data_IF_700059217929
#
_entry.id   IF_700059217929
#
_cell.length_a   1.000
_cell.length_b   1.000
_cell.length_c   1.000
_cell.angle_alpha   90.00
_cell.angle_beta   90.00
_cell.angle_gamma   90.00
#
_symmetry.space_group_name_H-M   'P 1'
#
loop_
_entity.id
_entity.type
_entity.pdbx_description
1 polymer ?
#
# COMPACT_ATOMS: atom_id res chain seq x y z
N UNK A 1 -11.80 9.44 -24.76
CA UNK A 1 -11.39 9.83 -23.61
C UNK A 1 -10.42 8.84 -22.47
N UNK A 2 -9.41 8.86 -22.52
CA UNK A 2 -8.53 8.06 -21.43
C UNK A 2 -9.38 7.43 -20.30
N UNK A 3 -9.38 6.53 -19.72
CA UNK A 3 -9.95 6.05 -18.27
C UNK A 3 -8.80 5.68 -17.41
N UNK A 4 -9.26 6.32 -16.20
CA UNK A 4 -8.10 6.08 -14.67
C UNK A 4 -8.72 4.89 -14.33
N UNK A 5 -7.72 3.59 -14.68
CA UNK A 5 -7.81 2.48 -13.73
C UNK A 5 -7.11 1.85 -12.78
N UNK A 6 -7.65 1.60 -11.93
CA UNK A 6 -6.62 1.13 -10.84
C UNK A 6 -6.60 -0.55 -10.70
N UNK A 7 -5.82 -0.81 -10.66
CA UNK A 7 -5.03 -1.83 -10.80
C UNK A 7 -4.60 -2.71 -9.43
N UNK A 8 -5.87 -2.87 -8.94
CA UNK A 8 -6.08 -3.51 -7.61
C UNK A 8 -7.21 -3.81 -6.82
N UNK A 9 -7.15 -5.50 -6.21
CA UNK A 9 -8.14 -6.36 -5.37
C UNK A 9 -8.33 -5.65 -3.90
N UNK A 10 -7.49 -4.39 -3.55
CA UNK A 10 -7.42 -4.37 -2.12
C UNK A 10 -8.60 -3.23 -1.48
N UNK A 11 -9.94 -4.00 -1.25
CA UNK A 11 -10.75 -3.28 -0.23
C UNK A 11 -10.53 -1.18 -0.24
N UNK A 12 -9.69 -1.55 0.89
CA UNK A 12 -8.90 -0.53 1.49
C UNK A 12 -8.56 0.93 0.31
N UNK A 13 -7.96 0.05 -0.28
CA UNK A 13 -7.41 1.15 -1.54
C UNK A 13 -8.53 1.67 -2.59
N UNK A 14 -9.66 0.85 -2.48
CA UNK A 14 -10.64 1.42 -3.47
C UNK A 14 -11.47 2.26 -2.34
N UNK A 15 -11.81 1.96 -0.93
CA UNK A 15 -12.44 2.72 -0.10
C UNK A 15 -11.17 4.39 -0.03
N UNK A 16 -10.41 4.33 -0.02
CA UNK A 16 -9.06 5.34 0.30
C UNK A 16 -9.75 6.30 -1.18
N UNK A 17 -9.19 5.40 -2.18
CA UNK A 17 -9.63 6.66 -3.64
C UNK A 17 -10.93 6.98 -4.28
N UNK A 18 -11.97 6.10 -3.89
CA UNK A 18 -13.17 6.40 -4.18
C UNK A 18 -13.78 7.72 -3.13
N UNK A 19 -13.26 8.00 -1.95
CA UNK A 19 -13.68 9.10 -0.81
C UNK A 19 -12.96 9.86 -1.74
N UNK A 20 -11.74 10.69 -2.69
CA UNK A 20 -10.91 11.41 -3.46
C UNK A 20 -11.82 11.51 -5.18
N UNK A 21 -12.16 10.36 -5.80
CA UNK A 21 -12.84 10.41 -7.14
C UNK A 21 -13.18 9.46 -7.34
N UNK A 22 -14.58 9.66 -7.84
CA UNK A 22 -15.53 8.58 -8.55
C UNK A 22 -15.22 8.03 -9.63
N UNK A 23 -13.94 8.72 -10.49
CA UNK A 23 -13.59 8.71 -11.77
C UNK A 23 -12.74 7.28 -11.90
N UNK A 24 -12.01 7.04 -10.83
CA UNK A 24 -11.34 5.45 -11.04
C UNK A 24 -12.40 4.54 -11.48
N UNK A 25 -11.93 3.59 -12.26
CA UNK A 25 -12.33 2.61 -12.57
C UNK A 25 -11.66 1.06 -11.90
N UNK A 26 -12.15 0.17 -11.28
CA UNK A 26 -10.90 -1.13 -10.21
C UNK A 26 -11.37 -1.84 -11.34
N UNK A 27 -9.59 -2.61 -11.75
CA UNK A 27 -9.98 -4.22 -11.79
C UNK A 27 -9.05 -4.84 -11.39
N UNK A 28 -8.65 -6.09 -11.07
CA UNK A 28 -8.05 -7.25 -10.33
C UNK A 28 -6.53 -7.62 -11.61
N UNK A 29 -5.48 -7.03 -10.69
CA UNK A 29 -4.26 -7.46 -11.97
C UNK A 29 -4.57 -8.80 -11.91
N UNK A 30 -3.81 -9.14 -13.32
CA UNK A 30 -3.43 -10.63 -13.62
C UNK A 30 -2.05 -10.31 -13.20
N UNK A 31 -1.41 -10.14 -12.14
CA UNK A 31 -0.12 -10.48 -11.54
C UNK A 31 -0.26 -11.20 -9.86
N UNK A 32 0.55 -12.15 -9.95
CA UNK A 32 0.63 -12.94 -9.05
C UNK A 32 2.38 -12.47 -8.71
N UNK A 33 2.00 -11.90 -6.78
CA UNK A 33 3.58 -11.71 -6.41
C UNK A 33 4.54 -12.60 -6.14
N UNK A 34 5.49 -12.33 -6.82
CA UNK A 34 6.62 -13.95 -6.43
C UNK A 34 7.79 -13.51 -5.62
N UNK A 35 8.31 -13.96 -4.44
CA UNK A 35 9.33 -14.16 -3.55
C UNK A 35 10.36 -13.67 -4.86
N UNK A 36 10.86 -12.50 -4.66
CA UNK A 36 12.12 -11.72 -5.34
C UNK A 36 13.52 -11.43 -3.97
N UNK A 37 14.38 -13.03 -4.81
CA UNK A 37 15.68 -12.75 -3.59
C UNK A 37 16.75 -11.30 -4.51
N UNK A 38 17.18 -10.93 -3.55
CA UNK A 38 18.24 -10.05 -3.83
C UNK A 38 17.23 -8.66 -4.10
N UNK A 39 16.27 -8.33 -4.07
CA UNK A 39 15.88 -7.30 -3.88
C UNK A 39 15.64 -6.49 -2.36
N UNK A 40 16.08 -5.02 -2.63
CA UNK A 40 15.63 -4.18 -1.37
C UNK A 40 14.12 -4.10 -1.29
N UNK A 41 13.50 -3.57 -0.20
CA UNK A 41 12.10 -3.61 -0.24
C UNK A 41 11.25 -2.29 -1.26
N UNK A 42 12.46 -1.22 -0.87
CA UNK A 42 12.06 -0.78 -2.30
C UNK A 42 12.08 -0.93 -3.62
N UNK A 43 12.93 -2.06 -3.97
CA UNK A 43 12.71 -2.44 -5.19
C UNK A 43 11.56 -3.31 -5.53
N UNK A 44 11.21 -4.40 -4.13
CA UNK A 44 10.39 -5.14 -4.68
C UNK A 44 8.84 -3.93 -4.37
N UNK A 45 8.85 -3.38 -3.81
CA UNK A 45 7.30 -2.48 -4.02
C UNK A 45 7.15 -1.90 -5.45
N UNK A 46 8.40 -1.10 -5.87
CA UNK A 46 8.34 -0.22 -7.05
C UNK A 46 7.71 -1.76 -8.58
N UNK A 47 8.49 -3.26 -8.22
CA UNK A 47 8.39 -4.34 -9.04
C UNK A 47 6.85 -4.78 -9.29
N UNK A 48 6.44 -4.59 -8.01
CA UNK A 48 4.92 -5.06 -7.52
C UNK A 48 3.82 -3.87 -8.15
N UNK A 49 4.29 -3.02 -7.82
CA UNK A 49 3.41 -1.49 -8.57
C UNK A 49 3.07 -1.52 -10.08
N UNK A 50 4.60 -1.63 -10.87
CA UNK A 50 4.25 -1.55 -12.24
C UNK A 50 3.72 -3.26 -12.61
N UNK A 51 4.30 -4.30 -12.79
CA UNK A 51 3.62 -5.16 -12.57
C UNK A 51 2.01 -5.45 -12.43
N UNK A 52 1.83 -4.82 -11.58
CA UNK A 52 0.25 -5.08 -11.21
C UNK A 52 -0.29 -3.92 -12.63
N UNK A 53 0.23 -2.60 -12.17
CA UNK A 53 -0.45 -1.98 -13.47
C UNK A 53 -0.36 -2.90 -15.18
N UNK A 54 0.95 -2.88 -15.24
CA UNK A 54 1.45 -3.63 -17.13
C UNK A 54 0.78 -4.88 -17.08
N UNK A 55 0.20 -5.68 -16.05
CA UNK A 55 -0.82 -7.04 -16.39
C UNK A 55 -2.23 -6.17 -17.18
N UNK A 56 -2.59 -5.12 -16.23
CA UNK A 56 -3.87 -4.57 -16.82
C UNK A 56 -3.53 -4.21 -18.33
N UNK A 57 -2.38 -3.17 -18.47
CA UNK A 57 -2.55 -2.19 -19.73
C UNK A 57 -1.94 -2.93 -20.87
N UNK A 58 -2.17 -4.33 -20.79
CA UNK A 58 -1.90 -4.74 -22.24
C UNK A 58 -2.93 -5.30 -22.08
N UNK A 59 -4.23 -5.26 -21.76
CA UNK A 59 -5.46 -5.41 -22.33
C UNK A 59 -6.36 -4.39 -22.47
N UNK A 60 -5.61 -3.26 -21.66
CA UNK A 60 -6.43 -2.04 -22.05
C UNK A 60 -5.55 -0.78 -22.69
N UNK A 61 -5.69 -0.46 -23.91
CA UNK A 61 -4.60 0.03 -24.58
C UNK A 61 -5.04 1.70 -24.41
N UNK A 62 -4.26 2.94 -24.58
CA UNK A 62 -4.73 4.02 -24.20
C UNK A 62 -5.09 4.74 -23.21
N UNK A 63 -5.55 4.00 -21.91
CA UNK A 63 -5.79 4.37 -20.58
C UNK A 63 -4.56 4.53 -19.56
N UNK A 64 -4.96 5.50 -18.19
CA UNK A 64 -3.87 5.54 -17.33
C UNK A 64 -3.95 3.95 -16.47
N UNK A 65 -3.29 3.54 -16.22
CA UNK A 65 -3.45 2.08 -15.05
C UNK A 65 -2.87 2.51 -13.96
N UNK A 66 -2.99 2.52 -12.91
CA UNK A 66 -2.59 2.76 -11.93
C UNK A 66 -2.38 1.25 -10.89
N UNK A 67 -1.05 1.25 -10.44
CA UNK A 67 -0.20 -0.09 -9.52
C UNK A 67 0.21 0.43 -8.31
N UNK A 68 -0.18 -0.22 -7.34
CA UNK A 68 0.43 0.38 -5.90
C UNK A 68 0.77 -1.10 -5.35
N UNK A 69 1.88 -0.82 -4.16
CA UNK A 69 2.36 -1.87 -3.41
C UNK A 69 2.96 -1.53 -2.64
N UNK A 70 2.49 -2.09 -1.15
CA UNK A 70 3.22 -1.54 0.10
C UNK A 70 3.68 -2.09 0.92
N UNK A 71 4.78 -2.54 1.64
CA UNK A 71 5.95 -3.33 2.38
C UNK A 71 6.27 -3.05 3.22
N UNK A 72 6.54 -4.05 4.49
CA UNK A 72 7.25 -3.33 5.96
C UNK A 72 8.55 -3.33 5.14
N UNK A 73 9.94 -2.40 5.99
CA UNK A 73 11.41 -2.95 5.69
C UNK A 73 11.16 -2.40 7.28
N UNK A 74 12.13 -3.85 7.96
CA UNK A 74 12.69 -3.97 9.83
C UNK A 74 14.04 -4.51 9.35
N UNK A 75 14.62 -3.28 9.44
CA UNK A 75 16.45 -3.90 9.89
C UNK A 75 16.69 -4.43 8.14
N UNK A 76 16.79 -3.89 7.51
CA UNK A 76 16.57 -4.47 6.19
C UNK A 76 15.67 -5.93 5.51
N UNK A 77 14.94 -5.98 6.52
CA UNK A 77 14.30 -7.69 5.74
C UNK A 77 12.64 -6.56 5.90
N UNK A 78 12.70 -7.56 4.16
CA UNK A 78 11.06 -7.17 3.70
C UNK A 78 10.04 -8.46 4.00
N UNK A 79 8.79 -7.37 5.02
CA UNK A 79 7.82 -8.22 5.24
C UNK A 79 6.42 -7.51 4.79
N UNK A 80 6.02 -8.54 3.88
CA UNK A 80 4.53 -8.67 3.20
C UNK A 80 3.60 -8.84 3.99
N UNK A 81 2.42 -9.38 3.09
CA UNK A 81 1.25 -9.79 3.80
C UNK A 81 1.35 -11.08 4.27
N UNK A 82 0.95 -11.41 5.33
CA UNK A 82 0.85 -12.92 6.56
C UNK A 82 0.66 -13.80 6.05
N UNK A 83 0.74 -15.07 5.98
CA UNK A 83 0.28 -15.85 4.46
C UNK A 83 -0.98 -16.28 5.82
N UNK A 84 -1.19 -17.14 6.87
CA UNK A 84 -1.61 -17.37 7.83
C UNK A 84 -1.94 -16.89 9.11
N UNK A 85 -2.57 -17.41 10.40
CA UNK A 85 -2.02 -16.66 11.27
C UNK A 85 -0.59 -16.63 12.30
N UNK A 86 -0.34 -18.14 12.20
CA UNK A 86 1.04 -18.15 12.68
C UNK A 86 2.05 -17.45 12.19
N UNK A 87 2.01 -16.90 10.36
CA UNK A 87 3.00 -16.13 10.09
C UNK A 87 2.74 -14.74 10.71
N UNK A 88 1.15 -14.37 10.90
CA UNK A 88 0.82 -13.02 11.46
C UNK A 88 1.64 -12.70 12.72
N UNK A 89 1.48 -14.09 13.60
CA UNK A 89 2.04 -14.13 14.82
C UNK A 89 3.22 -13.67 14.83
N UNK A 90 4.23 -14.59 14.22
CA UNK A 90 6.01 -14.18 13.85
C UNK A 90 5.89 -12.56 13.49
N UNK A 91 5.38 -12.09 12.64
CA UNK A 91 5.63 -11.00 11.75
C UNK A 91 5.36 -9.65 12.86
N UNK A 92 3.95 -9.97 13.95
CA UNK A 92 3.52 -9.00 14.86
C UNK A 92 4.68 -8.67 15.96
N UNK A 93 5.01 -10.18 16.72
CA UNK A 93 5.73 -10.30 17.63
C UNK A 93 7.46 -9.35 17.34
N UNK A 94 7.75 -9.77 16.03
CA UNK A 94 8.99 -9.20 15.29
C UNK A 94 8.51 -7.73 15.31
N UNK A 95 7.63 -7.07 14.98
CA UNK A 95 7.61 -5.44 14.74
C UNK A 95 7.09 -5.32 16.24
N UNK A 96 6.96 -6.06 17.24
CA UNK A 96 6.60 -5.51 18.60
C UNK A 96 7.70 -4.56 19.27
N UNK A 97 7.11 -3.66 19.61
CA UNK A 97 8.07 -2.49 20.50
C UNK A 97 9.43 -2.11 19.60
N UNK A 98 9.41 -1.96 17.94
CA UNK A 98 10.33 -1.91 17.26
C UNK A 98 10.19 -0.72 15.99
N UNK A 99 11.01 -0.02 15.21
CA UNK A 99 10.91 1.12 14.74
C UNK A 99 10.80 -0.14 13.34
N UNK A 100 9.50 0.29 12.59
CA UNK A 100 9.97 -0.54 11.03
C UNK A 100 9.50 0.92 9.92
N UNK A 101 9.52 0.40 8.98
CA UNK A 101 9.60 1.86 7.40
C UNK A 101 8.33 0.71 7.30
N UNK A 102 7.23 2.11 6.70
CA UNK A 102 6.01 1.44 5.84
C UNK A 102 6.55 2.49 4.12
N UNK A 103 6.80 1.33 3.39
CA UNK A 103 6.85 1.86 2.07
C UNK A 103 5.79 1.35 0.89
N UNK A 104 5.07 2.42 0.47
CA UNK A 104 4.75 1.85 -1.22
C UNK A 104 4.88 2.84 -2.13
N UNK A 105 4.71 2.41 -3.15
CA UNK A 105 5.29 2.95 -4.71
C UNK A 105 3.38 2.83 -5.29
N UNK A 106 3.50 3.70 -5.64
CA UNK A 106 2.77 4.17 -6.91
C UNK A 106 3.39 4.41 -8.24
N UNK A 107 3.29 3.32 -8.89
CA UNK A 107 3.15 3.13 -10.57
C UNK A 107 2.07 3.55 -11.84
N UNK A 108 2.43 4.43 -12.43
CA UNK A 108 0.68 4.80 -13.62
C UNK A 108 2.17 4.01 -15.19
N UNK A 109 1.02 3.23 -15.67
CA UNK A 109 1.37 2.79 -16.71
C UNK A 109 0.34 3.08 -17.89
N UNK A 110 1.20 3.39 -18.83
CA UNK A 110 -0.06 3.64 -20.93
C UNK A 110 0.58 3.44 -21.52
N UNK A 111 -0.10 2.42 -22.41
CA UNK A 111 0.22 1.41 -23.52
C UNK A 111 1.88 0.67 -23.35
N UNK A 112 1.59 0.08 -21.83
CA UNK A 112 2.72 -0.83 -21.81
C UNK A 112 4.16 -0.38 -21.03
N UNK A 113 4.12 1.27 -21.27
CA UNK A 113 5.08 1.82 -20.63
C UNK A 113 4.81 2.61 -19.67
N UNK A 114 5.58 2.58 -18.66
CA UNK A 114 5.95 3.29 -17.44
C UNK A 114 6.35 4.61 -17.09
N UNK A 115 5.24 5.86 -17.20
CA UNK A 115 4.94 7.00 -17.24
C UNK A 115 5.34 7.48 -16.01
N UNK A 116 5.13 7.12 -14.48
CA UNK A 116 5.32 7.17 -13.13
C UNK A 116 5.63 6.41 -12.45
N UNK A 117 6.04 6.62 -11.82
CA UNK A 117 6.72 5.46 -10.15
C UNK A 117 7.34 6.44 -9.11
N UNK A 118 6.46 6.37 -8.62
CA UNK A 118 6.96 7.73 -7.36
C UNK A 118 6.63 6.56 -5.88
N UNK A 119 7.29 7.24 -4.34
CA UNK A 119 6.84 6.47 -3.44
C UNK A 119 7.03 7.14 -2.35
N UNK A 120 6.66 6.64 -1.54
CA UNK A 120 6.79 6.96 0.10
C UNK A 120 6.89 6.32 1.06
N UNK A 121 7.29 6.92 1.78
CA UNK A 121 8.50 6.45 3.16
C UNK A 121 7.88 6.51 4.75
N UNK A 122 7.44 5.85 5.37
CA UNK A 122 7.08 6.66 6.59
C UNK A 122 7.20 5.45 7.90
N UNK A 123 7.65 6.42 9.07
CA UNK A 123 8.82 5.31 9.73
C UNK A 123 6.85 4.99 10.87
N UNK A 124 7.25 3.95 11.37
CA UNK A 124 6.07 3.70 12.44
C UNK A 124 7.29 2.83 13.94
N UNK A 125 6.65 3.92 14.79
CA UNK A 125 6.74 2.75 16.03
C UNK A 125 5.60 1.83 17.23
N UNK A 126 5.94 0.82 17.31
CA UNK A 126 4.73 -0.14 17.69
C UNK A 126 4.72 0.04 19.17
N UNK A 127 4.17 -0.23 20.18
CA UNK A 127 3.98 -0.14 21.27
C UNK A 127 4.63 -1.83 22.16
N UNK A 128 4.82 -2.17 23.42
CA UNK A 128 5.30 -3.37 23.77
C UNK A 128 4.23 -4.02 24.25
N UNK A 129 3.03 -4.67 23.31
CA UNK A 129 1.95 -4.88 23.36
C UNK A 129 2.23 -6.74 24.23
N UNK A 130 1.15 -7.31 24.51
CA UNK A 130 1.08 -8.77 25.13
C UNK A 130 0.94 -9.51 23.94
N UNK A 131 1.51 -10.55 23.74
CA UNK A 131 1.36 -12.04 23.15
C UNK A 131 -0.27 -11.87 22.75
N UNK A 132 -0.90 -12.48 23.92
CA UNK A 132 -2.47 -12.79 24.02
C UNK A 132 -3.07 -11.47 23.43
N UNK A 133 -2.94 -10.20 23.71
CA UNK A 133 -3.48 -9.06 23.14
C UNK A 133 -3.20 -9.22 21.28
N UNK A 134 -1.99 -9.90 21.10
CA UNK A 134 -1.54 -9.84 19.46
C UNK A 134 -2.45 -11.00 18.92
N UNK A 135 -2.54 -12.32 19.89
CA UNK A 135 -3.26 -13.43 19.28
C UNK A 135 -5.03 -13.07 19.84
N UNK A 136 -5.42 -12.06 19.99
CA UNK A 136 -7.18 -11.59 19.88
C UNK A 136 -7.25 -10.53 18.99
N UNK A 137 -6.09 -10.41 18.41
CA UNK A 137 -6.37 -9.17 17.04
C UNK A 137 -6.08 -10.32 15.64
N UNK A 138 -5.75 -11.35 15.89
CA UNK A 138 -5.00 -12.28 14.99
C UNK A 138 -6.56 -12.96 14.74
N UNK A 139 -7.09 -13.02 16.00
CA UNK A 139 -8.65 -14.15 16.01
C UNK A 139 -10.01 -13.57 15.38
N UNK A 140 -9.63 -11.76 15.33
CA UNK A 140 -10.42 -11.07 14.33
C UNK A 140 -10.04 -11.72 12.73
N UNK A 141 -9.62 -11.52 12.20
CA UNK A 141 -9.09 -11.46 10.90
C UNK A 141 -8.61 -10.48 10.19
N UNK A 142 -8.29 -9.37 11.37
CA UNK A 142 -8.26 -7.98 10.59
C UNK A 142 -7.14 -7.52 10.03
N UNK A 143 -6.20 -8.65 10.40
CA UNK A 143 -4.38 -8.61 9.26
C UNK A 143 -4.25 -9.15 7.74
N UNK A 144 -5.35 -10.20 7.24
CA UNK A 144 -4.96 -10.80 6.24
C UNK A 144 -5.09 -10.00 5.10
N UNK A 145 -5.49 -8.40 4.86
CA UNK A 145 -4.92 -7.80 3.60
C UNK A 145 -3.95 -6.87 3.82
N UNK A 146 -3.36 -7.08 4.97
CA UNK A 146 -2.23 -5.82 5.33
C UNK A 146 -1.01 -6.85 5.73
N UNK A 147 -0.33 -5.21 5.07
CA UNK A 147 1.65 -5.76 4.57
C UNK A 147 1.86 -5.28 6.56
N UNK A 148 3.23 -6.40 6.83
CA UNK A 148 3.33 -6.44 8.39
C UNK A 148 2.27 -6.91 9.01
N UNK A 149 0.95 -7.27 8.57
CA UNK A 149 -0.43 -7.82 9.40
C UNK A 149 -0.94 -6.79 10.31
N UNK A 150 -1.25 -5.49 10.59
CA UNK A 150 -1.51 -4.75 11.21
C UNK A 150 -2.26 -3.47 10.61
N UNK A 151 -3.35 -3.18 11.30
CA UNK A 151 -3.79 -1.84 10.12
C UNK A 151 -3.79 -1.01 11.43
N UNK A 152 -3.07 0.56 10.91
CA UNK A 152 -3.42 1.57 12.17
C UNK A 152 -4.57 2.28 12.26
N UNK A 153 -5.50 1.60 11.18
CA UNK A 153 -6.90 2.41 11.81
C UNK A 153 -7.94 1.31 12.98
N UNK A 154 -7.18 -0.10 13.25
CA UNK A 154 -7.61 -0.77 14.27
C UNK A 154 -7.12 -0.20 15.94
N UNK A 155 -7.97 0.97 16.89
CA UNK A 155 -7.95 1.68 17.92
C UNK A 155 -7.65 0.67 19.20
N UNK A 156 -8.81 -0.46 18.38
CA UNK A 156 -8.74 -1.70 19.53
C UNK A 156 -7.00 -2.50 19.95
N UNK A 157 -6.51 -2.48 18.93
CA UNK A 157 -5.06 -3.09 19.03
C UNK A 157 -3.88 -2.71 19.77
N UNK A 158 -4.13 -1.32 20.09
CA UNK A 158 -3.16 -0.24 20.48
C UNK A 158 -2.10 -0.47 20.46
N UNK A 159 -1.41 -1.13 18.68
CA UNK A 159 -0.12 -1.89 18.51
C UNK A 159 1.10 -0.57 17.91
N UNK A 160 -0.18 1.11 17.77
CA UNK A 160 0.68 1.85 17.11
C UNK A 160 0.93 2.73 18.50
N UNK A 161 2.51 3.17 19.02
CA UNK A 161 2.62 4.30 19.97
C UNK A 161 3.02 5.34 18.83
N UNK A 162 3.22 5.67 17.93
CA UNK A 162 3.58 7.12 17.19
C UNK A 162 4.01 6.58 15.36
N UNK A 163 4.00 7.28 14.82
CA UNK A 163 4.49 7.42 13.18
C UNK A 163 5.30 8.90 12.96
N UNK A 164 5.90 8.51 11.99
CA UNK A 164 6.66 10.06 11.20
C UNK A 164 6.81 9.32 9.63
N UNK A 165 5.42 10.98 8.84
CA UNK A 165 5.49 10.70 7.52
C UNK A 165 4.08 10.62 7.21
N UNK A 166 4.06 10.41 6.24
CA UNK A 166 2.16 10.16 5.55
C UNK A 166 1.49 8.89 6.57
N UNK A 167 -0.31 9.14 6.97
CA UNK A 167 -0.65 8.54 7.57
C UNK A 167 -1.53 7.38 6.19
N UNK A 168 -1.62 8.03 5.29
CA UNK A 168 -2.26 7.45 4.43
C UNK A 168 -0.99 6.49 3.30
N UNK A 169 -0.19 6.76 3.52
CA UNK A 169 0.89 5.54 3.17
C UNK A 169 0.81 4.66 3.76
N UNK A 170 0.78 4.90 5.41
CA UNK A 170 0.45 3.28 6.34
C UNK A 170 -0.25 2.66 5.94
N UNK A 171 -1.86 3.27 5.14
CA UNK A 171 -2.95 2.61 5.18
C UNK A 171 -2.52 1.94 3.94
N UNK A 172 -1.07 1.98 3.01
CA UNK A 172 -1.06 1.75 1.40
C UNK A 172 -1.51 2.37 0.45
N UNK A 173 -1.92 3.48 0.61
CA UNK A 173 -2.07 3.94 -0.63
C UNK A 173 -1.58 6.12 -0.03
N UNK A 174 -0.46 6.80 -0.62
CA UNK A 174 -0.58 7.61 0.03
C UNK A 174 -0.83 9.07 -1.79
N UNK A 175 -2.07 8.79 -1.46
CA UNK A 175 -3.27 9.62 -2.16
C UNK A 175 -2.34 10.72 -3.02
N UNK A 176 -1.71 11.71 -2.18
CA UNK A 176 -0.40 13.05 -2.61
C UNK A 176 -0.18 12.37 -3.96
N UNK A 177 0.55 10.96 -4.03
CA UNK A 177 1.01 10.68 -5.52
C UNK A 177 0.55 10.78 -6.07
N UNK A 178 -1.00 10.18 -5.96
CA UNK A 178 -2.37 10.25 -7.10
C UNK A 178 -2.32 11.67 -7.76
N UNK A 179 -1.73 12.37 -6.57
CA UNK A 179 -2.37 13.92 -6.97
C UNK A 179 -1.62 15.16 -7.98
N UNK A 180 -0.30 14.39 -7.56
CA UNK A 180 0.48 14.58 -8.56
C UNK A 180 0.81 14.24 -10.09
N UNK A 181 0.67 12.92 -10.08
CA UNK A 181 0.55 12.47 -11.00
C UNK A 181 -0.74 13.60 -12.20
N UNK A 182 -2.10 13.21 -11.31
CA UNK A 182 -3.41 13.86 -12.30
C UNK A 182 -2.88 15.02 -12.52
N UNK A 183 -2.83 16.26 -11.12
CA UNK A 183 -2.35 17.70 -11.77
C UNK A 183 -1.22 17.55 -12.90
N UNK A 184 -0.09 17.10 -13.29
CA UNK A 184 0.60 17.19 -14.48
C UNK A 184 -0.32 16.32 -15.39
N UNK A 185 -1.00 15.47 -15.67
CA UNK A 185 -1.35 15.12 -16.61
C UNK A 185 -3.06 15.60 -16.85
N UNK A 186 -3.31 16.93 -16.36
CA UNK A 186 -4.21 17.92 -16.55
C UNK A 186 -5.66 17.25 -16.09
N UNK A 187 -6.10 15.97 -15.10
CA UNK A 187 -7.07 15.48 -14.59
C UNK A 187 -7.04 16.41 -13.67
N UNK A 188 -7.84 17.92 -13.75
CA UNK A 188 -7.97 18.75 -12.46
C UNK A 188 -9.60 18.78 -12.10
N UNK A 189 -9.97 18.09 -12.54
CA UNK A 189 -12.09 18.27 -12.41
C UNK A 189 -11.95 18.05 -10.59
N UNK A 190 -12.76 17.88 -9.66
CA UNK A 190 -13.57 18.15 -8.77
C UNK A 190 -12.80 16.73 -7.38
N UNK A 191 -11.53 16.96 -7.26
CA UNK A 191 -10.95 15.71 -6.62
C UNK A 191 -10.15 16.52 -5.79
N UNK A 192 -11.00 16.03 -4.46
CA UNK A 192 -10.61 16.75 -2.88
C UNK A 192 -9.73 15.37 -2.17
N UNK A 193 -8.70 15.82 -2.62
CA UNK A 193 -7.44 14.76 -1.73
C UNK A 193 -6.89 15.62 -0.02
N UNK A 194 -7.02 14.22 0.64
CA UNK A 194 -6.84 14.84 1.77
C UNK A 194 -5.55 14.85 2.05
N UNK A 195 -4.98 15.94 2.90
CA UNK A 195 -3.97 16.27 3.49
C UNK A 195 -3.45 14.81 3.80
N UNK A 196 -2.13 14.78 2.93
CA UNK A 196 -1.12 14.05 3.96
C UNK A 196 -0.64 14.96 5.38
N UNK A 197 -1.22 14.52 6.30
CA UNK A 197 -0.80 15.05 7.81
C UNK A 197 0.60 15.14 7.28
N UNK A 198 1.15 16.18 7.40
CA UNK A 198 2.54 16.61 7.73
C UNK A 198 2.39 16.44 8.81
N UNK A 199 2.44 15.29 10.22
CA UNK A 199 2.70 15.08 11.33
C UNK A 199 4.52 15.92 11.28
#
# INVERSE_FOLDING_TARGET
MNDLIFASTSPRRKELLLQISKRFKFRSPDFQEKKIYDMSSLEISKFNSENKAMSISKILRNDFIFGADTVININNETIEKPINDDDAMKILLKLRNSFHEVITNISVVKNEKLIFSEKKISLVKTTNISADKIKEYIDTGYYKDKAGGYGIQNKKFDFIKCFYGCYENILGLPTCLIKSFLMEHGFIDKITFSKCLKV
#
